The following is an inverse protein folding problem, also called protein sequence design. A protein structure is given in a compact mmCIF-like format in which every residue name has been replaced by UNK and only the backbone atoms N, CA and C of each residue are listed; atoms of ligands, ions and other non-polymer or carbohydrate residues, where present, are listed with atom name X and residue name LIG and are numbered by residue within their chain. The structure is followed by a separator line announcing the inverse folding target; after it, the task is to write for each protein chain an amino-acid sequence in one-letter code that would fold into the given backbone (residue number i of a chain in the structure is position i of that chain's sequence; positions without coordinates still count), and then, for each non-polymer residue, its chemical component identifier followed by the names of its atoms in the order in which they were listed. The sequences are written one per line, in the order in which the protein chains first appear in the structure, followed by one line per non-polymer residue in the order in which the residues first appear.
data_IF_013088691622
#
_entry.id   IF_013088691622
#
_cell.length_a   1.000
_cell.length_b   1.000
_cell.length_c   1.000
_cell.angle_alpha   90.00
_cell.angle_beta   90.00
_cell.angle_gamma   90.00
#
_symmetry.space_group_name_H-M   'P 1'
#
loop_
_entity.id
_entity.type
_entity.pdbx_description
1 polymer ?
#
# COMPACT_ATOMS: atom_id res chain seq x y z
N UNK A 1 11.54 -8.69 -8.41
CA UNK A 1 10.53 -7.84 -8.49
C UNK A 1 9.50 -8.29 -9.08
N UNK A 2 9.62 -8.84 -10.17
CA UNK A 2 8.35 -9.06 -11.56
C UNK A 2 7.49 -10.64 -11.09
N UNK A 3 7.78 -11.34 -10.30
CA UNK A 3 7.03 -12.71 -9.93
C UNK A 3 5.92 -11.99 -8.69
N UNK A 4 6.65 -11.27 -8.29
CA UNK A 4 5.34 -10.81 -6.78
C UNK A 4 4.13 -10.08 -7.32
N UNK A 5 4.75 -8.97 -8.00
CA UNK A 5 3.63 -8.22 -9.03
C UNK A 5 2.77 -8.85 -9.72
N UNK A 6 3.02 -10.19 -10.68
CA UNK A 6 2.45 -11.11 -11.39
C UNK A 6 1.26 -11.68 -10.70
N UNK A 7 2.09 -12.76 -9.24
CA UNK A 7 0.98 -13.35 -8.86
C UNK A 7 0.00 -12.39 -8.39
N UNK A 8 0.14 -11.47 -7.56
CA UNK A 8 -1.29 -10.27 -7.08
C UNK A 8 -1.85 -9.47 -8.43
N UNK A 9 -1.64 -9.88 -9.31
CA UNK A 9 -2.23 -9.59 -10.76
C UNK A 9 -3.62 -11.15 -10.83
N UNK A 10 -2.46 -12.06 -11.18
CA UNK A 10 -3.47 -13.14 -11.01
C UNK A 10 -4.48 -13.57 -9.85
N UNK A 11 -4.23 -13.21 -8.92
CA UNK A 11 -5.39 -13.51 -7.61
C UNK A 11 -6.23 -12.63 -7.93
N UNK A 12 -5.91 -11.14 -8.65
CA UNK A 12 -7.12 -10.64 -8.73
C UNK A 12 -8.40 -11.15 -9.81
N UNK A 13 -8.43 -11.87 -10.62
CA UNK A 13 -8.98 -12.98 -11.43
C UNK A 13 -9.56 -13.90 -10.68
N UNK A 14 -9.10 -14.23 -9.80
CA UNK A 14 -9.93 -15.56 -9.29
C UNK A 14 -10.49 -15.28 -7.45
N UNK A 15 -9.62 -14.08 -6.84
CA UNK A 15 -9.93 -13.53 -5.08
C UNK A 15 -10.92 -12.20 -5.15
N UNK A 16 -12.09 -12.04 -4.41
CA UNK A 16 -12.61 -10.94 -4.54
C UNK A 16 -11.57 -9.82 -3.95
N UNK A 17 -12.18 -8.79 -4.04
CA UNK A 17 -10.73 -7.94 -4.01
C UNK A 17 -10.16 -7.55 -2.51
N UNK A 18 -10.82 -7.75 -1.69
CA UNK A 18 -11.13 -7.71 -0.05
C UNK A 18 -10.10 -9.25 0.53
N UNK A 19 -9.80 -9.72 -0.42
CA UNK A 19 -8.93 -10.97 0.28
C UNK A 19 -7.80 -11.18 -0.78
N UNK A 20 -7.32 -10.44 -2.03
CA UNK A 20 -5.60 -9.96 -2.48
C UNK A 20 -5.32 -9.70 -1.83
N UNK A 21 -3.84 -10.13 -1.55
CA UNK A 21 -2.77 -9.38 -0.43
C UNK A 21 -2.11 -8.02 -0.84
N UNK A 22 -2.37 -6.94 0.22
CA UNK A 22 -1.89 -5.33 -0.12
C UNK A 22 -0.03 -5.82 -0.71
N UNK A 23 0.42 -6.62 0.17
CA UNK A 23 2.16 -6.92 0.06
C UNK A 23 1.99 -8.83 -0.16
N UNK A 24 3.23 -9.17 -1.35
CA UNK A 24 3.55 -10.08 -1.59
C UNK A 24 5.06 -10.52 -1.47
N UNK A 25 5.70 -10.62 -0.63
CA UNK A 25 7.37 -10.66 -0.23
C UNK A 25 7.63 -12.20 -0.63
N UNK A 26 8.38 -12.75 -1.38
CA UNK A 26 9.21 -13.24 -2.11
C UNK A 26 10.03 -14.20 -0.84
N UNK A 27 10.35 -15.03 -0.58
CA UNK A 27 11.11 -15.87 0.25
C UNK A 27 11.93 -17.18 0.27
N UNK A 28 13.14 -17.07 -0.37
CA UNK A 28 14.11 -17.95 -0.52
C UNK A 28 13.54 -19.53 0.16
N UNK A 29 13.20 -19.49 1.61
CA UNK A 29 13.21 -20.15 2.40
C UNK A 29 11.76 -19.72 3.35
N UNK A 30 11.32 -21.03 3.75
CA UNK A 30 10.13 -20.66 4.95
C UNK A 30 10.81 -20.14 6.05
N UNK A 31 10.80 -19.67 7.05
CA UNK A 31 11.00 -19.84 8.84
C UNK A 31 10.38 -20.89 9.26
N UNK A 32 11.33 -22.61 9.67
CA UNK A 32 10.53 -23.38 10.56
C UNK A 32 10.80 -23.51 12.09
N UNK A 33 9.65 -23.67 12.67
CA UNK A 33 10.06 -24.28 13.86
C UNK A 33 11.07 -25.44 14.12
N UNK A 34 11.62 -25.89 14.91
CA UNK A 34 13.18 -26.96 14.79
C UNK A 34 11.96 -28.38 14.56
N UNK A 35 10.81 -28.58 14.81
CA UNK A 35 9.60 -29.41 14.89
C UNK A 35 9.30 -29.35 13.37
N UNK A 36 9.19 -28.39 12.37
CA UNK A 36 9.07 -28.52 11.07
C UNK A 36 7.75 -27.57 10.71
N UNK A 37 7.58 -27.28 11.47
CA UNK A 37 5.83 -26.27 11.21
C UNK A 37 6.47 -24.80 10.66
N UNK A 38 5.62 -23.88 9.92
CA UNK A 38 5.83 -22.42 10.07
C UNK A 38 6.24 -21.78 11.07
N UNK A 39 7.02 -20.94 11.50
CA UNK A 39 7.41 -20.09 12.30
C UNK A 39 6.78 -18.45 11.90
N UNK A 40 6.00 -18.27 12.28
CA UNK A 40 5.03 -17.10 11.69
C UNK A 40 6.01 -16.08 12.99
N UNK A 41 6.02 -15.86 14.26
CA UNK A 41 6.90 -14.99 14.49
C UNK A 41 8.54 -14.82 13.89
N UNK A 42 8.58 -15.54 12.90
CA UNK A 42 10.27 -15.04 12.24
C UNK A 42 9.95 -15.04 10.80
N UNK A 43 9.13 -14.98 10.16
CA UNK A 43 8.27 -14.28 9.16
C UNK A 43 9.02 -12.64 9.20
N UNK A 44 9.53 -12.42 8.02
CA UNK A 44 10.35 -10.72 8.27
C UNK A 44 8.80 -9.93 8.15
N UNK A 45 9.05 -8.84 9.06
CA UNK A 45 8.34 -8.08 9.06
C UNK A 45 8.15 -7.17 7.52
N UNK A 46 6.50 -7.05 7.27
CA UNK A 46 6.46 -6.09 5.63
C UNK A 46 6.68 -5.05 6.28
N UNK A 47 7.61 -4.67 5.26
CA UNK A 47 8.35 -3.37 5.20
C UNK A 47 7.52 -3.05 3.94
N UNK A 48 6.92 -1.29 4.39
CA UNK A 48 6.49 -0.67 3.18
C UNK A 48 7.64 -0.42 2.09
N UNK A 49 6.96 -1.45 1.10
CA UNK A 49 8.39 -1.15 -0.04
C UNK A 49 8.81 0.44 -0.33
N UNK A 50 10.11 0.66 0.03
CA UNK A 50 11.22 1.34 0.33
C UNK A 50 9.89 2.61 -0.51
N UNK A 51 9.24 3.61 -0.16
CA UNK A 51 9.10 4.65 -1.51
C UNK A 51 9.33 4.21 -2.76
N UNK A 52 8.19 3.80 -3.48
CA UNK A 52 8.15 3.31 -4.86
C UNK A 52 9.25 4.41 -5.67
N UNK A 53 9.87 3.91 -6.21
CA UNK A 53 11.11 5.01 -7.30
C UNK A 53 9.97 5.54 -8.00
N UNK A 54 10.13 6.88 -7.81
CA UNK A 54 8.83 7.33 -8.61
C UNK A 54 9.41 8.75 -8.46
N UNK A 55 8.71 9.64 -9.50
CA UNK A 55 8.69 11.07 -9.58
C UNK A 55 8.27 11.94 -8.69
N UNK A 56 9.02 12.77 -7.73
CA UNK A 56 8.34 13.40 -7.20
C UNK A 56 7.48 14.24 -7.18
N UNK A 57 6.16 14.43 -6.51
CA UNK A 57 5.23 15.41 -6.82
C UNK A 57 5.31 16.28 -7.46
N UNK A 58 4.38 17.12 -8.39
CA UNK A 58 4.88 18.07 -9.42
C UNK A 58 3.47 19.00 -9.41
N UNK A 59 3.83 20.20 -8.51
CA UNK A 59 2.77 20.87 -8.74
C UNK A 59 1.66 20.95 -7.42
N UNK A 60 0.88 21.86 -6.87
CA UNK A 60 0.28 21.95 -5.87
C UNK A 60 -0.44 20.89 -5.51
N UNK A 61 -1.49 20.44 -6.13
CA UNK A 61 -2.34 19.16 -6.03
C UNK A 61 -1.29 18.04 -5.84
N UNK A 62 -0.68 17.51 -6.40
CA UNK A 62 0.08 16.40 -6.98
C UNK A 62 0.61 16.59 -4.85
N UNK A 63 1.26 17.54 -4.51
CA UNK A 63 2.69 17.59 -3.19
C UNK A 63 1.44 17.88 -1.90
N UNK A 64 0.29 18.10 -2.17
CA UNK A 64 -1.06 18.30 -1.63
C UNK A 64 -1.45 16.76 -0.93
N UNK A 65 -1.21 16.29 -2.14
CA UNK A 65 -2.32 14.49 -1.57
C UNK A 65 -1.20 13.85 -1.28
N UNK A 66 0.10 13.88 -1.65
CA UNK A 66 1.30 13.16 -1.05
C UNK A 66 1.75 13.43 0.34
N UNK A 67 1.56 14.82 0.28
CA UNK A 67 1.73 15.04 1.96
C UNK A 67 0.83 14.24 3.05
N UNK A 68 -0.52 14.10 2.76
CA UNK A 68 -1.83 13.65 3.32
C UNK A 68 -1.51 12.27 3.41
N UNK A 69 -1.06 11.39 2.10
CA UNK A 69 -0.53 9.90 1.88
C UNK A 69 0.36 9.67 3.35
N UNK A 70 1.14 10.77 2.65
CA UNK A 70 2.36 10.58 4.27
C UNK A 70 2.12 10.48 5.31
N UNK A 71 1.18 11.22 5.83
CA UNK A 71 0.69 11.78 6.91
C UNK A 71 -0.23 10.77 7.54
N UNK A 72 -0.83 9.93 6.36
CA UNK A 72 -1.72 8.66 7.03
C UNK A 72 -1.23 7.47 7.40
N UNK A 73 -0.38 7.64 6.14
CA UNK A 73 0.92 5.75 6.69
C UNK A 73 1.57 5.85 7.22
N UNK A 74 2.16 7.49 7.60
CA UNK A 74 3.35 7.14 8.58
C UNK A 74 4.99 7.16 7.91
N UNK A 75 4.58 7.73 6.67
CA UNK A 75 5.77 7.80 6.30
C UNK A 75 6.28 8.94 5.98
N UNK A 76 7.98 8.91 5.51
CA UNK A 76 8.81 10.81 4.66
C UNK A 76 8.03 11.04 4.12
N UNK A 77 8.24 10.33 3.08
CA UNK A 77 7.61 10.97 1.36
C UNK A 77 6.86 10.16 0.93
N UNK A 78 6.20 10.16 -0.33
CA UNK A 78 5.47 9.69 -0.99
C UNK A 78 5.77 9.88 -2.67
N UNK A 79 5.74 9.52 -3.09
CA UNK A 79 5.78 9.89 -5.16
C UNK A 79 4.52 9.92 -5.96
N UNK A 80 4.07 10.48 -6.89
CA UNK A 80 2.97 10.94 -7.44
C UNK A 80 2.53 9.50 -7.93
N UNK A 81 3.62 8.47 -8.52
CA UNK A 81 2.62 7.51 -8.79
C UNK A 81 2.40 6.62 -7.73
N UNK A 82 2.54 6.90 -6.31
CA UNK A 82 2.31 5.69 -5.59
C UNK A 82 0.50 5.46 -5.36
N UNK A 83 0.60 4.04 -5.00
CA UNK A 83 -0.72 3.44 -4.92
C UNK A 83 -0.79 3.10 -3.22
N UNK A 84 -1.99 4.00 -3.02
CA UNK A 84 -2.34 4.41 -1.23
C UNK A 84 -2.34 3.07 -0.86
N UNK A 85 -2.58 1.89 -0.98
CA UNK A 85 -2.95 0.43 -0.72
C UNK A 85 -2.05 -0.29 -0.58
N UNK A 86 -1.22 -0.38 -2.18
CA UNK A 86 0.39 -1.16 -1.63
C UNK A 86 1.64 -0.24 -0.53
N UNK A 87 1.26 0.78 0.00
CA UNK A 87 1.56 1.59 1.01
C UNK A 87 1.26 1.25 2.50
N UNK A 88 0.32 0.28 2.40
CA UNK A 88 -0.47 -0.18 3.56
C UNK A 88 -1.57 0.54 3.94
N UNK A 89 -2.59 1.44 3.11
CA UNK A 89 -3.20 1.96 2.98
C UNK A 89 -4.79 1.29 3.34
N UNK A 90 -5.98 1.37 3.52
CA UNK A 90 -7.11 0.25 4.05
C UNK A 90 -8.03 1.09 3.88
N UNK A 91 -9.19 0.87 3.88
CA UNK A 91 -10.73 1.36 3.72
C UNK A 91 -10.74 2.42 4.83
N UNK A 92 -10.30 2.32 5.93
CA UNK A 92 -10.18 3.43 7.28
C UNK A 92 -10.05 4.50 6.60
N UNK A 93 -8.58 4.39 6.12
CA UNK A 93 -7.69 5.47 5.92
C UNK A 93 -8.14 6.56 4.69
N UNK A 94 -8.41 5.51 3.75
CA UNK A 94 -9.17 5.75 2.30
C UNK A 94 -10.35 6.73 3.09
N UNK A 95 -11.27 6.42 3.42
CA UNK A 95 -12.30 7.41 3.82
C UNK A 95 -12.04 8.37 4.65
N UNK A 96 -11.02 8.62 5.54
CA UNK A 96 -10.43 9.72 6.44
C UNK A 96 -9.19 10.32 5.16
N UNK A 97 -8.74 10.23 4.44
CA UNK A 97 -8.14 10.62 3.16
C UNK A 97 -9.07 11.59 2.11
N UNK A 98 -10.76 10.67 2.03
CA UNK A 98 -11.55 11.57 0.91
C UNK A 98 -11.68 12.53 1.78
N UNK A 99 -12.58 12.62 3.02
CA UNK A 99 -12.71 13.61 4.32
C UNK A 99 -11.38 15.14 3.96
N UNK A 100 -10.12 14.45 4.39
CA UNK A 100 -9.66 15.82 4.75
C UNK A 100 -9.44 16.46 2.70
N UNK A 101 -9.44 15.25 2.35
CA UNK A 101 -8.95 15.97 0.65
C UNK A 101 -10.65 16.86 -0.06
N UNK A 102 -11.52 16.33 0.71
CA UNK A 102 -12.34 17.31 0.27
C UNK A 102 -12.36 18.93 1.50
N UNK A 103 -12.13 18.61 2.36
CA UNK A 103 -11.86 19.54 3.27
C UNK A 103 -11.32 20.88 2.68
N UNK A 104 -10.15 20.36 2.66
CA UNK A 104 -8.76 21.17 1.21
C UNK A 104 -9.52 21.68 0.05
N UNK A 105 -9.96 20.95 -1.02
CA UNK A 105 -10.23 21.06 -2.27
C UNK A 105 -11.72 21.94 -2.50
N UNK A 106 -12.27 21.99 -1.23
CA UNK A 106 -13.88 22.71 -1.60
C UNK A 106 -15.34 21.54 -2.00
N UNK A 107 -14.77 20.55 -2.31
CA UNK A 107 -15.44 19.98 -3.03
C UNK A 107 -15.68 18.05 -2.55
N UNK A 108 -16.75 17.66 -2.87
CA UNK A 108 -16.85 16.04 -1.97
C UNK A 108 -16.04 15.11 -3.39
N UNK A 109 -15.21 14.53 -2.48
CA UNK A 109 -14.35 13.30 -2.97
C UNK A 109 -15.06 11.81 -2.86
N UNK A 110 -16.20 11.29 -4.22
CA UNK A 110 -16.39 10.26 -3.96
C UNK A 110 -15.45 9.34 -4.06
N UNK A 111 -15.55 7.97 -2.53
CA UNK A 111 -14.70 7.28 -2.72
C UNK A 111 -15.57 6.14 -3.34
N UNK A 112 -14.88 5.19 -4.88
CA UNK A 112 -15.00 3.95 -5.50
C UNK A 112 -14.54 3.09 -4.96
N UNK A 113 -14.81 1.59 -4.75
CA UNK A 113 -14.50 0.39 -4.68
C UNK A 113 -13.46 0.11 -5.76
#
# INVERSE_FOLDING_TARGET
ATTAARVREELRTVLPGHLVPDLCLPLDTLPLTPNGKLDRNALPAPRPVATPAGRAPAGQREELLAALFADLLGLEQVSAEADFFALGGHSLLAARLATRVADVLGHPIPVRQ
#
